data_IF_924333327789
#
_entry.id   IF_924333327789
#
_cell.length_a   1.000
_cell.length_b   1.000
_cell.length_c   1.000
_cell.angle_alpha   90.00
_cell.angle_beta   90.00
_cell.angle_gamma   90.00
#
_symmetry.space_group_name_H-M   'P 1'
#
loop_
_entity.id
_entity.type
_entity.pdbx_description
1 polymer ?
#
# COMPACT_ATOMS: atom_id res chain seq x y z
N UNK A 1 -14.15 8.43 10.55
CA UNK A 1 -12.45 8.34 11.42
C UNK A 1 -12.99 8.09 12.60
N UNK A 2 -12.01 6.65 12.60
CA UNK A 2 -12.07 5.46 14.47
C UNK A 2 -10.60 6.07 15.01
N UNK A 3 -10.59 7.05 15.93
CA UNK A 3 -9.44 7.51 16.85
C UNK A 3 -9.01 6.14 17.76
N UNK A 4 -8.45 5.67 18.15
CA UNK A 4 -8.40 4.72 19.17
C UNK A 4 -7.23 5.49 20.62
N UNK A 5 -8.19 5.60 21.73
CA UNK A 5 -7.43 6.46 22.65
C UNK A 5 -6.91 5.21 23.55
N UNK A 6 -5.94 4.42 23.67
CA UNK A 6 -5.13 3.15 24.58
C UNK A 6 -4.42 4.42 25.71
N UNK A 7 -4.79 3.34 26.93
CA UNK A 7 -4.21 3.85 27.81
C UNK A 7 -3.32 2.56 28.33
N UNK A 8 -2.03 2.54 28.43
CA UNK A 8 -1.02 1.65 28.81
C UNK A 8 -0.84 1.15 30.54
N UNK A 9 -1.39 1.83 31.28
CA UNK A 9 -1.79 1.52 32.32
C UNK A 9 -3.15 1.33 33.07
N UNK A 10 -3.46 0.14 33.45
CA UNK A 10 -4.45 -0.13 34.17
C UNK A 10 -5.42 0.85 35.28
N UNK A 11 -5.78 2.39 34.73
CA UNK A 11 -6.28 3.24 35.44
C UNK A 11 -7.81 3.59 34.69
N UNK A 12 -8.66 3.28 34.83
CA UNK A 12 -9.44 4.16 34.28
C UNK A 12 -9.92 5.65 34.46
N UNK A 13 -9.82 6.21 33.70
CA UNK A 13 -10.16 7.43 33.49
C UNK A 13 -11.55 8.08 34.39
N UNK A 14 -11.13 8.77 35.27
CA UNK A 14 -12.47 9.40 35.85
C UNK A 14 -13.56 10.01 35.10
N UNK A 15 -14.77 9.65 34.93
CA UNK A 15 -16.00 10.09 34.58
C UNK A 15 -15.77 11.66 34.06
N UNK A 16 -15.63 12.55 34.93
CA UNK A 16 -15.34 13.85 34.18
C UNK A 16 -14.50 14.18 33.58
N UNK A 17 -13.75 13.87 33.08
CA UNK A 17 -12.16 13.73 32.36
C UNK A 17 -13.10 12.97 30.83
N UNK A 18 -14.15 11.93 31.16
CA UNK A 18 -14.29 11.70 29.73
C UNK A 18 -15.37 12.32 29.23
N UNK A 19 -16.17 13.18 30.12
CA UNK A 19 -17.14 14.12 29.26
C UNK A 19 -16.35 15.12 28.65
N UNK A 20 -15.89 15.70 29.76
CA UNK A 20 -14.47 16.58 29.05
C UNK A 20 -13.79 16.40 27.66
N UNK A 21 -13.29 15.06 27.92
CA UNK A 21 -12.79 14.63 26.62
C UNK A 21 -14.20 14.15 25.29
N UNK A 22 -15.07 14.47 25.25
CA UNK A 22 -16.16 13.71 24.66
C UNK A 22 -16.59 15.05 24.28
N UNK A 23 -16.85 16.45 24.79
CA UNK A 23 -16.85 17.63 24.48
C UNK A 23 -16.00 18.52 23.69
N UNK A 24 -14.66 18.07 23.82
CA UNK A 24 -13.70 18.47 22.97
C UNK A 24 -13.38 17.43 21.51
N UNK A 25 -13.90 16.41 21.88
CA UNK A 25 -13.99 15.66 20.45
C UNK A 25 -15.35 15.72 19.30
N UNK A 26 -16.00 16.07 20.12
CA UNK A 26 -17.26 16.46 19.06
C UNK A 26 -16.90 18.14 18.30
N UNK A 27 -15.95 19.01 19.06
CA UNK A 27 -15.94 20.21 18.46
C UNK A 27 -14.46 19.55 17.21
N UNK A 28 -13.73 19.24 17.45
CA UNK A 28 -12.56 18.72 17.17
C UNK A 28 -13.23 17.58 15.47
N UNK A 29 -14.68 16.97 16.37
CA UNK A 29 -15.24 16.00 14.96
C UNK A 29 -15.90 17.12 13.78
N UNK A 30 -16.63 18.18 14.55
CA UNK A 30 -17.58 19.17 13.68
C UNK A 30 -15.95 19.94 12.74
N UNK A 31 -14.96 20.46 13.29
CA UNK A 31 -14.14 21.14 12.34
C UNK A 31 -13.45 19.80 11.89
N UNK A 32 -12.87 19.01 12.00
CA UNK A 32 -12.30 17.67 10.76
C UNK A 32 -13.71 17.80 9.75
N UNK A 33 -14.71 17.44 10.10
CA UNK A 33 -15.82 17.48 9.06
C UNK A 33 -16.15 18.38 7.85
N UNK A 34 -15.90 20.24 8.56
CA UNK A 34 -16.55 21.10 7.86
C UNK A 34 -14.82 21.02 6.97
N UNK A 35 -13.41 20.89 7.52
CA UNK A 35 -12.39 20.81 6.31
C UNK A 35 -12.25 20.08 5.63
N UNK A 36 -12.78 18.82 5.90
CA UNK A 36 -13.02 17.28 4.20
C UNK A 36 -14.12 17.82 3.82
N UNK A 37 -15.37 18.61 4.11
CA UNK A 37 -16.52 19.08 3.15
C UNK A 37 -15.86 20.51 2.41
N UNK A 38 -14.73 21.10 3.26
CA UNK A 38 -14.43 21.98 1.71
C UNK A 38 -12.86 21.77 0.81
N UNK A 39 -12.65 20.18 1.00
CA UNK A 39 -11.22 20.01 0.64
C UNK A 39 -11.52 19.05 -0.59
N UNK A 40 -12.42 17.95 -0.79
CA UNK A 40 -12.65 17.08 -1.53
C UNK A 40 -12.45 16.94 -2.82
N UNK A 41 -12.39 17.90 -2.97
CA UNK A 41 -12.25 18.38 -4.54
C UNK A 41 -10.75 18.70 -4.81
N UNK A 42 -10.70 19.56 -4.42
CA UNK A 42 -8.82 20.21 -4.37
C UNK A 42 -7.74 18.86 -4.50
N UNK A 43 -7.99 18.18 -3.48
CA UNK A 43 -6.61 16.93 -3.21
C UNK A 43 -7.04 15.82 -4.14
N UNK A 44 -8.46 15.60 -5.02
CA UNK A 44 -8.26 14.58 -5.81
C UNK A 44 -8.51 15.09 -7.33
N UNK A 45 -8.45 16.59 -7.65
CA UNK A 45 -7.64 17.05 -8.75
C UNK A 45 -6.42 17.33 -8.70
N UNK A 46 -6.03 17.57 -7.64
CA UNK A 46 -4.18 17.88 -7.31
C UNK A 46 -3.40 16.11 -7.39
N UNK A 47 -4.66 15.13 -7.11
CA UNK A 47 -3.73 13.85 -6.43
C UNK A 47 -3.81 12.43 -8.12
N UNK A 48 -3.89 13.68 -8.96
CA UNK A 48 -3.86 12.66 -10.33
C UNK A 48 -2.50 12.64 -10.17
N UNK A 49 -1.36 11.45 -10.29
CA UNK A 49 -0.45 11.66 -10.38
C UNK A 49 -0.13 12.09 -12.04
N UNK A 50 0.79 12.95 -12.34
CA UNK A 50 1.17 13.38 -13.59
C UNK A 50 1.13 12.30 -14.09
N UNK A 51 1.76 12.76 -15.66
CA UNK A 51 1.61 11.39 -16.26
C UNK A 51 2.98 11.05 -16.80
N UNK A 52 4.00 11.16 -16.56
CA UNK A 52 5.53 11.62 -16.27
C UNK A 52 5.78 10.28 -14.35
N UNK A 53 4.90 10.57 -13.69
CA UNK A 53 5.03 9.94 -12.44
C UNK A 53 4.20 8.42 -12.56
N UNK A 54 3.28 8.29 -13.14
CA UNK A 54 2.84 7.25 -13.98
C UNK A 54 3.74 6.43 -14.67
N UNK A 55 4.42 6.91 -15.50
CA UNK A 55 5.11 6.41 -17.09
C UNK A 55 6.34 5.80 -16.12
N UNK A 56 7.16 6.81 -14.98
CA UNK A 56 8.33 6.64 -14.67
C UNK A 56 7.64 5.10 -13.45
N UNK A 57 6.78 5.52 -12.96
CA UNK A 57 6.69 4.43 -11.98
C UNK A 57 6.66 2.58 -12.73
N UNK A 58 5.66 2.98 -13.69
CA UNK A 58 5.47 1.35 -15.00
C UNK A 58 6.99 1.15 -15.28
N UNK A 59 7.93 1.87 -15.79
CA UNK A 59 9.31 1.71 -15.99
C UNK A 59 9.90 1.04 -14.96
N UNK A 60 10.01 1.59 -13.71
CA UNK A 60 10.16 0.60 -12.36
C UNK A 60 9.76 -0.52 -12.24
N UNK A 61 9.02 -0.85 -12.44
CA UNK A 61 7.75 -2.49 -12.42
C UNK A 61 7.93 -2.57 -13.42
N UNK A 62 8.56 -2.78 -14.62
CA UNK A 62 9.23 -3.48 -16.08
C UNK A 62 10.69 -3.73 -15.12
N UNK A 63 11.04 -2.82 -15.03
CA UNK A 63 12.57 -2.91 -15.29
C UNK A 63 13.30 -3.83 -13.17
N UNK A 64 12.04 -4.08 -12.41
CA UNK A 64 11.79 -4.59 -10.49
C UNK A 64 12.50 -6.25 -11.75
N UNK A 65 13.63 -6.53 -10.69
CA UNK A 65 13.91 -7.75 -10.79
C UNK A 65 14.54 -8.31 -12.05
N UNK A 66 14.49 -8.00 -13.21
CA UNK A 66 14.83 -7.99 -14.80
C UNK A 66 15.93 -9.02 -15.10
N UNK A 67 17.34 -9.12 -13.82
CA UNK A 67 18.23 -9.48 -13.99
C UNK A 67 18.19 -10.84 -13.15
N UNK A 68 16.90 -11.15 -12.57
CA UNK A 68 16.87 -12.16 -11.76
C UNK A 68 15.74 -12.91 -11.95
N UNK A 69 14.82 -12.23 -12.18
CA UNK A 69 13.07 -13.17 -12.81
C UNK A 69 13.10 -13.57 -14.27
N UNK A 70 12.72 -14.76 -14.43
CA UNK A 70 12.27 -14.81 -16.05
C UNK A 70 11.12 -14.21 -15.98
N UNK A 71 10.62 -13.74 -17.32
CA UNK A 71 10.02 -13.23 -18.13
C UNK A 71 8.64 -13.44 -17.29
N UNK A 72 7.85 -14.74 -17.37
CA UNK A 72 6.63 -15.06 -16.65
C UNK A 72 6.41 -14.74 -14.94
N UNK A 73 7.62 -14.76 -14.27
CA UNK A 73 7.72 -14.33 -12.65
C UNK A 73 8.10 -12.67 -12.83
N UNK A 74 8.48 -12.03 -13.76
CA UNK A 74 8.20 -10.93 -13.77
C UNK A 74 6.90 -10.36 -14.00
N UNK A 75 6.49 -10.82 -14.92
CA UNK A 75 4.93 -10.46 -15.02
C UNK A 75 4.36 -10.46 -13.67
N UNK A 76 4.14 -11.93 -13.37
CA UNK A 76 3.96 -12.09 -11.75
C UNK A 76 3.82 -11.42 -10.76
N UNK A 77 5.32 -10.72 -10.64
CA UNK A 77 5.87 -9.68 -10.01
C UNK A 77 5.24 -8.34 -10.15
N UNK A 78 4.70 -8.18 -11.29
CA UNK A 78 4.24 -6.46 -11.62
C UNK A 78 2.34 -6.69 -10.87
N UNK A 79 2.06 -7.84 -11.20
CA UNK A 79 0.43 -7.97 -10.97
C UNK A 79 0.65 -7.62 -9.21
N UNK A 80 1.42 -8.72 -8.66
CA UNK A 80 1.76 -8.52 -7.18
C UNK A 80 1.92 -7.64 -6.33
N UNK A 81 2.79 -6.21 -7.03
CA UNK A 81 3.12 -5.13 -6.45
C UNK A 81 1.92 -4.27 -7.12
N UNK A 82 1.16 -4.54 -7.98
CA UNK A 82 -0.07 -3.72 -7.83
C UNK A 82 -1.25 -4.39 -7.58
N UNK A 83 -1.04 -4.97 -6.42
CA UNK A 83 -2.06 -5.56 -5.44
C UNK A 83 -3.13 -6.94 -5.26
N UNK A 84 -3.25 -7.15 -6.86
CA UNK A 84 -3.23 -8.34 -7.12
C UNK A 84 -3.33 -9.68 -6.02
N UNK A 85 -4.29 -10.55 -6.00
CA UNK A 85 -4.46 -11.57 -5.08
C UNK A 85 -3.78 -12.72 -5.77
N UNK A 86 -3.70 -14.10 -5.44
CA UNK A 86 -3.19 -15.22 -6.01
C UNK A 86 -3.94 -15.46 -7.19
N UNK A 87 -5.67 -15.24 -6.53
CA UNK A 87 -6.99 -15.75 -7.36
C UNK A 87 -7.02 -14.99 -8.52
N UNK A 88 -6.80 -13.85 -8.19
CA UNK A 88 -6.99 -12.30 -9.67
C UNK A 88 -5.86 -12.57 -10.28
N UNK A 89 -4.66 -13.21 -10.22
CA UNK A 89 -3.63 -13.10 -10.92
C UNK A 89 -3.81 -14.49 -11.70
N UNK A 90 -4.24 -15.46 -11.28
CA UNK A 90 -4.52 -17.06 -12.23
C UNK A 90 -5.73 -16.40 -13.19
N UNK A 91 -6.59 -15.61 -12.54
CA UNK A 91 -7.35 -15.58 -13.97
C UNK A 91 -6.96 -14.40 -14.92
N UNK A 92 -6.32 -13.62 -14.41
CA UNK A 92 -5.55 -12.24 -15.25
C UNK A 92 -4.39 -12.78 -16.44
N UNK A 93 -3.80 -14.29 -16.27
CA UNK A 93 -2.99 -14.86 -16.59
C UNK A 93 -3.44 -16.03 -17.15
N UNK A 94 -4.57 -16.46 -17.31
CA UNK A 94 -5.32 -17.86 -18.11
C UNK A 94 -4.86 -18.76 -17.14
N UNK A 95 -4.22 -19.19 -16.04
CA UNK A 95 -3.42 -20.18 -15.22
C UNK A 95 -4.08 -20.79 -13.94
N UNK A 96 -3.31 -22.26 -13.19
CA UNK A 96 -3.97 -22.20 -11.86
C UNK A 96 -3.45 -21.91 -11.22
N UNK A 97 -4.43 -21.09 -10.28
CA UNK A 97 -4.06 -20.93 -8.69
C UNK A 97 -2.61 -21.40 -8.30
N UNK A 98 -2.36 -22.79 -8.21
CA UNK A 98 -1.81 -23.36 -7.73
C UNK A 98 -0.44 -23.08 -8.90
N UNK A 99 -0.26 -22.93 -10.00
CA UNK A 99 1.01 -22.24 -10.50
C UNK A 99 1.08 -21.33 -10.01
N UNK A 100 0.35 -20.77 -9.77
CA UNK A 100 0.74 -18.72 -9.56
C UNK A 100 1.36 -19.06 -7.73
N UNK A 101 0.83 -20.01 -7.35
CA UNK A 101 1.54 -20.22 -5.72
C UNK A 101 3.07 -20.82 -6.00
N UNK A 102 3.12 -21.76 -6.51
CA UNK A 102 4.46 -21.95 -7.11
C UNK A 102 5.25 -20.65 -7.79
N UNK A 103 5.36 -19.72 -8.67
CA UNK A 103 6.12 -18.94 -9.31
C UNK A 103 6.26 -17.68 -7.69
N UNK A 104 5.24 -17.94 -7.07
CA UNK A 104 5.47 -16.76 -5.59
C UNK A 104 6.22 -17.31 -5.15
N UNK A 105 7.00 -18.90 -4.72
CA UNK A 105 7.47 -19.31 -3.95
C UNK A 105 8.86 -19.06 -4.60
N UNK A 106 8.84 -19.29 -6.24
CA UNK A 106 10.14 -19.07 -6.79
C UNK A 106 10.47 -17.40 -6.48
N UNK A 107 9.93 -16.56 -7.01
CA UNK A 107 9.94 -15.15 -6.79
C UNK A 107 10.74 -14.77 -5.77
N UNK A 108 10.24 -15.68 -4.21
CA UNK A 108 10.19 -14.87 -3.23
C UNK A 108 11.88 -15.86 -2.97
N UNK A 109 11.83 -16.74 -3.28
CA UNK A 109 13.17 -17.56 -2.87
C UNK A 109 14.71 -16.77 -3.83
N UNK A 110 14.38 -16.06 -5.47
CA UNK A 110 15.45 -15.46 -6.17
C UNK A 110 15.56 -13.81 -5.59
N UNK A 111 14.60 -13.73 -4.89
CA UNK A 111 14.31 -12.12 -4.57
C UNK A 111 14.90 -12.13 -3.09
N UNK A 112 15.32 -13.42 -2.60
CA UNK A 112 15.36 -13.44 -0.94
C UNK A 112 14.77 -12.44 -0.14
N UNK A 113 13.38 -12.82 -0.40
CA UNK A 113 12.45 -12.15 0.64
C UNK A 113 11.18 -13.41 1.22
N UNK A 114 10.84 -13.02 2.26
CA UNK A 114 9.38 -14.22 2.81
C UNK A 114 8.44 -13.75 3.08
N UNK A 115 7.91 -12.49 2.41
CA UNK A 115 6.30 -12.07 2.86
C UNK A 115 6.62 -10.86 1.39
N UNK A 116 4.82 -11.05 1.18
CA UNK A 116 4.76 -9.40 0.32
C UNK A 116 5.23 -7.97 0.80
N UNK A 117 5.13 -7.92 2.23
CA UNK A 117 5.78 -6.66 2.76
C UNK A 117 6.74 -6.61 2.55
N UNK A 118 7.76 -7.74 2.44
CA UNK A 118 9.04 -7.51 2.23
C UNK A 118 9.48 -6.98 0.81
N UNK A 119 8.82 -7.83 -0.19
CA UNK A 119 8.77 -7.79 -2.00
C UNK A 119 8.25 -6.36 -2.29
N UNK A 120 7.29 -5.41 -1.13
CA UNK A 120 6.59 -4.55 -1.69
C UNK A 120 8.01 -3.64 -1.21
N UNK A 121 8.91 -3.51 -0.26
CA UNK A 121 9.42 -2.70 0.46
C UNK A 121 11.19 -2.69 -0.79
N UNK A 122 11.65 -4.20 -0.83
CA UNK A 122 12.35 -4.33 -1.72
C UNK A 122 12.20 -3.39 -2.96
N UNK A 123 10.66 -3.36 -3.85
CA UNK A 123 10.11 -2.72 -5.21
C UNK A 123 10.32 -1.17 -4.83
N UNK A 124 10.22 -0.58 -3.48
CA UNK A 124 10.36 0.92 -3.16
C UNK A 124 11.54 0.98 -2.97
N UNK A 125 12.43 0.58 -2.73
CA UNK A 125 13.81 0.55 -2.57
C UNK A 125 14.64 0.80 -4.10
N UNK A 126 14.11 0.07 -4.82
CA UNK A 126 14.30 -0.23 -6.08
C UNK A 126 14.03 1.11 -7.02
N UNK A 127 12.58 1.11 -6.47
CA UNK A 127 12.11 2.75 -7.29
C UNK A 127 13.06 4.54 -6.65
N UNK A 128 13.26 4.13 -5.38
CA UNK A 128 13.93 5.39 -4.71
C UNK A 128 15.34 5.33 -5.54
N UNK A 129 16.07 4.38 -5.43
CA UNK A 129 16.87 3.86 -6.56
C UNK A 129 17.15 4.64 -8.03
N UNK A 130 15.85 4.44 -8.54
CA UNK A 130 16.11 5.05 -9.85
C UNK A 130 15.52 6.25 -10.06
N UNK A 131 15.00 6.74 -9.00
CA UNK A 131 15.25 8.09 -8.78
C UNK A 131 15.99 9.18 -8.89
N UNK A 132 17.03 8.55 -8.33
CA UNK A 132 18.28 8.95 -7.61
C UNK A 132 19.51 8.97 -9.08
N UNK A 133 19.02 7.96 -9.87
CA UNK A 133 20.18 8.21 -11.59
C UNK A 133 19.76 9.44 -12.25
#
# INVERSE_FOLDING_TARGET
IVVYLGCFKPRSFPREQITALQQRFTVLQALCQQHWQQQPLRLAESAQPSQELRTWVEQAIQSFGAQRLSPREQEITALLIQGLDSQEIAEALAISHGTVKNHRKRIYAQLHVSSLSELFQLFLNHLIGAAAD
#
